data_IF_292477920924
#
_entry.id   IF_292477920924
#
_cell.length_a   1.000
_cell.length_b   1.000
_cell.length_c   1.000
_cell.angle_alpha   90.00
_cell.angle_beta   90.00
_cell.angle_gamma   90.00
#
_symmetry.space_group_name_H-M   'P 1'
#
loop_
_entity.id
_entity.type
_entity.pdbx_description
1 polymer ?
#
# COMPACT_ATOMS: atom_id res chain seq x y z
N UNK A 1 -13.69 16.48 2.61
CA UNK A 1 -13.11 15.15 2.85
C UNK A 1 -11.42 15.62 2.51
N UNK A 2 -11.07 14.75 3.68
CA UNK A 2 -9.36 14.88 3.57
C UNK A 2 -8.93 13.60 2.18
N UNK A 3 -7.59 14.27 1.80
CA UNK A 3 -6.43 13.86 1.10
C UNK A 3 -7.19 11.50 1.58
N UNK A 4 -6.53 11.23 2.59
CA UNK A 4 -6.42 10.03 3.27
C UNK A 4 -8.26 9.16 3.26
N UNK A 5 -9.42 10.23 3.85
CA UNK A 5 -10.63 9.70 3.44
C UNK A 5 -10.90 9.29 1.95
N UNK A 6 -10.24 10.06 1.18
CA UNK A 6 -10.26 9.82 -0.29
C UNK A 6 -9.35 8.21 -0.71
N UNK A 7 -8.00 8.51 -0.15
CA UNK A 7 -7.21 7.24 -0.60
C UNK A 7 -7.68 6.02 0.04
N UNK A 8 -8.76 6.06 1.47
CA UNK A 8 -9.04 5.53 1.79
C UNK A 8 -10.30 4.66 1.20
N UNK A 9 -11.00 5.29 0.30
CA UNK A 9 -12.27 5.05 -0.38
C UNK A 9 -12.27 4.53 -1.74
N UNK A 10 -10.74 4.88 -2.48
CA UNK A 10 -10.43 4.22 -3.99
C UNK A 10 -9.64 3.12 -2.74
N UNK A 11 -8.96 2.56 -1.90
CA UNK A 11 -8.41 1.64 -1.81
C UNK A 11 -9.74 0.33 -1.07
N UNK A 12 -10.73 0.82 -0.59
CA UNK A 12 -11.77 0.36 -1.05
C UNK A 12 -12.20 -0.35 -1.89
N UNK A 13 -12.55 0.64 -3.00
CA UNK A 13 -13.55 -0.35 -4.11
C UNK A 13 -12.11 -1.13 -4.96
N UNK A 14 -11.09 -1.11 -4.84
CA UNK A 14 -9.70 -1.64 -5.40
C UNK A 14 -9.95 -3.11 -5.34
N UNK A 15 -9.90 -3.89 -6.48
CA UNK A 15 -10.13 -5.54 -6.37
C UNK A 15 -8.91 -5.69 -7.51
N UNK A 16 -8.06 -6.69 -6.76
CA UNK A 16 -7.12 -7.03 -7.73
C UNK A 16 -7.39 -8.83 -8.31
N UNK A 17 -7.40 -9.33 -9.44
CA UNK A 17 -7.87 -10.43 -9.85
C UNK A 17 -7.77 -11.81 -9.03
N UNK A 18 -8.36 -11.89 -8.53
CA UNK A 18 -8.96 -13.23 -7.68
C UNK A 18 -8.46 -14.40 -8.29
N UNK A 19 -7.11 -14.80 -8.53
CA UNK A 19 -6.35 -15.94 -8.86
C UNK A 19 -6.12 -17.04 -8.04
N UNK A 20 -7.20 -17.26 -7.41
CA UNK A 20 -7.17 -18.47 -7.02
C UNK A 20 -8.42 -18.48 -6.03
N UNK A 21 -9.31 -19.56 -6.64
CA UNK A 21 -10.58 -19.66 -6.16
C UNK A 21 -10.53 -20.45 -5.29
N UNK A 22 -10.07 -21.38 -4.03
CA UNK A 22 -10.05 -21.56 -2.61
C UNK A 22 -9.75 -20.66 -1.81
N UNK A 23 -9.52 -19.40 -1.93
CA UNK A 23 -9.41 -17.95 -1.46
C UNK A 23 -10.75 -17.66 -0.82
N UNK A 24 -10.81 -16.86 0.07
CA UNK A 24 -12.13 -16.17 0.54
C UNK A 24 -12.18 -14.61 0.26
N UNK A 25 -13.22 -14.34 -0.54
CA UNK A 25 -13.43 -12.29 -0.42
C UNK A 25 -12.40 -11.85 0.29
N UNK A 26 -12.16 -12.45 1.92
CA UNK A 26 -11.73 -11.25 2.98
C UNK A 26 -10.04 -11.53 2.65
N UNK A 27 -10.19 -12.82 2.73
CA UNK A 27 -8.57 -12.97 2.52
C UNK A 27 -7.96 -12.60 1.03
N UNK A 28 -8.88 -12.58 -0.28
CA UNK A 28 -8.76 -11.61 -1.22
C UNK A 28 -8.19 -10.49 -0.84
N UNK A 29 -9.48 -9.55 -0.34
CA UNK A 29 -9.02 -8.32 0.33
C UNK A 29 -7.70 -7.96 0.73
N UNK A 30 -7.42 -8.66 2.12
CA UNK A 30 -6.53 -8.51 2.81
C UNK A 30 -5.30 -8.61 1.42
N UNK A 31 -5.13 -9.43 1.03
CA UNK A 31 -3.96 -9.50 -0.39
C UNK A 31 -3.73 -8.54 -0.77
N UNK A 32 -4.90 -8.14 -1.75
CA UNK A 32 -4.85 -7.07 -2.33
C UNK A 32 -5.09 -5.49 -1.83
N UNK A 33 -5.17 -5.31 -0.32
CA UNK A 33 -4.63 -4.42 0.12
C UNK A 33 -2.79 -4.23 0.54
N UNK A 34 -2.42 -5.48 0.83
CA UNK A 34 -1.06 -5.35 1.26
C UNK A 34 -0.37 -5.47 -0.06
N UNK A 35 -1.11 -5.82 -0.95
CA UNK A 35 -0.41 -5.68 -2.65
C UNK A 35 -0.20 -4.47 -3.40
N UNK A 36 -1.59 -3.33 -2.86
CA UNK A 36 -1.28 -1.91 -3.07
C UNK A 36 -1.08 -1.35 -1.91
N UNK A 37 -0.62 -1.45 -0.57
CA UNK A 37 0.28 -1.43 0.42
C UNK A 37 1.77 -1.02 -0.29
N UNK A 38 2.51 -2.24 -1.04
CA UNK A 38 3.44 -2.38 -1.47
C UNK A 38 4.04 -1.43 -2.74
N UNK A 39 3.20 -1.24 -3.61
CA UNK A 39 3.05 -0.73 -5.04
C UNK A 39 3.12 1.05 -3.95
N UNK A 40 2.23 1.14 -3.58
CA UNK A 40 2.29 2.39 -3.05
C UNK A 40 3.47 2.81 -2.35
N UNK A 41 4.41 1.81 -1.75
CA UNK A 41 5.53 2.71 -1.06
C UNK A 41 6.42 2.69 -2.08
N UNK A 42 6.43 1.63 -3.60
CA UNK A 42 7.63 1.93 -4.32
C UNK A 42 7.32 3.52 -5.06
N UNK A 43 5.78 3.59 -5.39
CA UNK A 43 5.41 4.92 -5.70
C UNK A 43 5.56 6.45 -5.62
N UNK A 44 5.60 5.79 -3.75
CA UNK A 44 6.51 7.18 -3.19
C UNK A 44 7.74 7.40 -3.36
N UNK A 45 8.41 6.08 -3.52
CA UNK A 45 9.88 6.59 -2.89
C UNK A 45 10.58 7.02 -4.74
N UNK A 46 9.63 6.65 -5.77
CA UNK A 46 9.94 7.04 -6.97
C UNK A 46 9.53 8.44 -7.03
N UNK A 47 8.91 8.88 -6.69
CA UNK A 47 8.16 10.18 -6.62
C UNK A 47 8.77 10.96 -5.77
N UNK A 48 9.95 10.69 -5.01
CA UNK A 48 10.70 11.53 -3.90
C UNK A 48 12.27 11.52 -4.78
N UNK A 49 12.67 10.73 -5.59
CA UNK A 49 13.65 10.49 -6.10
C UNK A 49 13.72 11.40 -7.21
N UNK A 50 12.33 11.71 -7.44
CA UNK A 50 12.36 12.79 -8.59
C UNK A 50 11.96 14.09 -8.13
N UNK A 51 11.78 14.63 -6.72
CA UNK A 51 11.90 15.71 -6.10
C UNK A 51 13.19 15.44 -5.44
N UNK A 52 14.10 14.69 -5.13
CA UNK A 52 15.44 15.06 -4.70
C UNK A 52 15.57 14.36 -3.24
N UNK A 53 14.69 13.86 -3.01
CA UNK A 53 14.73 13.37 -1.33
C UNK A 53 14.99 12.20 -0.98
N UNK A 54 16.03 12.43 -0.15
CA UNK A 54 16.94 10.71 -0.29
C UNK A 54 16.73 10.32 1.38
N UNK A 55 15.57 10.38 1.70
CA UNK A 55 15.19 9.93 3.03
C UNK A 55 14.70 8.20 2.92
N UNK A 56 15.08 7.67 4.00
CA UNK A 56 14.85 5.80 3.81
C UNK A 56 13.46 5.81 4.21
N UNK A 57 13.18 4.54 4.10
CA UNK A 57 12.02 3.88 4.60
C UNK A 57 11.47 3.74 5.84
N UNK A 58 12.37 3.87 7.16
CA UNK A 58 12.09 4.04 8.27
C UNK A 58 11.42 5.69 8.61
N UNK A 59 12.50 6.70 8.14
CA UNK A 59 12.21 8.00 8.30
C UNK A 59 10.59 8.47 7.51
N UNK A 60 10.23 7.78 6.90
CA UNK A 60 9.03 7.83 5.93
C UNK A 60 8.12 7.18 6.45
N UNK A 61 8.08 6.13 7.23
CA UNK A 61 7.24 5.49 7.64
C UNK A 61 7.03 4.35 8.87
N UNK A 62 8.30 5.13 9.66
CA UNK A 62 8.83 4.62 11.01
C UNK A 62 8.84 3.21 11.05
N UNK A 63 9.70 2.93 11.90
CA UNK A 63 10.27 1.31 12.21
C UNK A 63 8.85 0.71 12.07
N UNK A 64 9.30 -0.32 11.38
CA UNK A 64 8.43 -1.63 11.45
C UNK A 64 8.48 -2.61 12.51
N UNK A 65 7.73 -2.19 13.79
CA UNK A 65 7.66 -3.29 15.16
C UNK A 65 7.68 -4.58 14.80
N UNK A 66 7.27 -4.95 13.83
CA UNK A 66 6.73 -6.65 13.94
C UNK A 66 7.97 -6.94 12.64
N UNK A 67 8.79 -6.48 12.53
CA UNK A 67 9.96 -6.90 11.51
C UNK A 67 11.13 -7.50 12.27
N UNK A 68 10.82 -8.55 13.54
CA UNK A 68 11.82 -9.32 14.21
C UNK A 68 11.93 -11.04 14.05
#
# INVERSE_FOLDING_TARGET
>A
MSAESNARSHAQEFRWWRSDPEMTDEEARLHDLLALHRATVELIREQRDLLGYYDTDAELFGDDPDLD
#
